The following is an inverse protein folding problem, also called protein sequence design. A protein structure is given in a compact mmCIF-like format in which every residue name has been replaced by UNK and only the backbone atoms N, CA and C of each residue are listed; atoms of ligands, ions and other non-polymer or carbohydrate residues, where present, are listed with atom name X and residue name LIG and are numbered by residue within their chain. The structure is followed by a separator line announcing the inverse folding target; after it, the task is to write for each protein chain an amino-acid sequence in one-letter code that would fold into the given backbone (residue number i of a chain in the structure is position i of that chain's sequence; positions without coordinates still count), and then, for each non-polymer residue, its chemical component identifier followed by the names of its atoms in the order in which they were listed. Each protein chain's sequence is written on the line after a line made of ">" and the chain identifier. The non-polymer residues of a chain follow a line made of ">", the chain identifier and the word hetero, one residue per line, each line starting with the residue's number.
data_IF_057255792804
#
_entry.id   IF_057255792804
#
_cell.length_a   1.000
_cell.length_b   1.000
_cell.length_c   1.000
_cell.angle_alpha   90.00
_cell.angle_beta   90.00
_cell.angle_gamma   90.00
#
_symmetry.space_group_name_H-M   'P 1'
#
loop_
_entity.id
_entity.type
_entity.pdbx_description
1 polymer ?
#
# COMPACT_ATOMS: atom_id res chain seq x y z
N UNK A 1 50.80 2.18 29.42
CA UNK A 1 49.75 3.04 29.37
C UNK A 1 48.93 3.46 28.74
N UNK A 2 49.65 4.32 27.79
CA UNK A 2 49.63 4.97 26.83
C UNK A 2 48.47 4.63 25.61
N UNK A 3 48.54 3.43 24.96
CA UNK A 3 47.84 2.73 24.07
C UNK A 3 46.86 2.16 24.84
N UNK A 4 46.63 1.86 26.06
CA UNK A 4 45.22 1.71 26.35
C UNK A 4 44.63 2.91 26.56
N UNK A 5 44.57 4.18 27.27
CA UNK A 5 44.14 5.33 27.24
C UNK A 5 43.59 5.88 25.59
N UNK A 6 44.73 5.56 24.85
CA UNK A 6 44.07 5.92 23.10
C UNK A 6 43.46 5.05 22.76
N UNK A 7 42.88 3.87 22.93
CA UNK A 7 41.78 3.21 22.84
C UNK A 7 40.60 3.38 23.15
N UNK A 8 40.56 3.39 25.15
CA UNK A 8 39.43 4.05 25.50
C UNK A 8 39.25 5.32 24.92
N UNK A 9 40.10 5.82 24.59
CA UNK A 9 39.05 7.60 24.07
C UNK A 9 38.25 7.60 22.79
N UNK A 10 39.40 6.40 21.68
CA UNK A 10 38.55 6.04 20.49
C UNK A 10 37.53 5.99 20.51
N UNK A 11 37.41 4.35 21.38
CA UNK A 11 36.29 3.62 21.67
C UNK A 11 34.89 5.06 22.34
N UNK A 12 35.10 5.30 23.06
CA UNK A 12 34.21 6.71 23.75
C UNK A 12 33.94 7.51 22.38
N UNK A 13 34.86 7.56 21.97
CA UNK A 13 34.66 8.82 20.57
C UNK A 13 33.51 8.08 19.83
N UNK A 14 33.93 7.08 19.04
CA UNK A 14 33.09 6.39 18.45
C UNK A 14 31.80 5.95 19.11
N UNK A 15 31.74 5.62 20.24
CA UNK A 15 30.08 5.51 20.41
C UNK A 15 29.79 6.43 21.60
N UNK A 16 30.33 7.82 21.08
CA UNK A 16 29.45 9.06 21.88
C UNK A 16 28.29 9.31 20.92
N UNK A 17 27.20 9.46 21.83
CA UNK A 17 25.88 10.05 20.47
C UNK A 17 26.74 11.25 19.93
N UNK A 18 26.59 11.23 18.70
CA UNK A 18 27.05 13.53 18.34
C UNK A 18 25.70 13.91 17.61
N UNK A 19 25.59 14.33 19.22
CA UNK A 19 24.57 15.51 19.07
C UNK A 19 25.26 16.62 18.11
N UNK A 20 23.96 17.40 17.41
CA UNK A 20 24.07 18.04 16.35
C UNK A 20 23.86 19.50 17.22
N UNK A 21 24.73 19.99 16.98
CA UNK A 21 24.03 21.24 17.62
C UNK A 21 22.75 22.27 16.92
N UNK A 22 21.76 22.75 17.61
CA UNK A 22 20.75 23.17 16.73
C UNK A 22 19.39 21.98 16.46
N UNK A 23 19.57 20.91 16.84
CA UNK A 23 18.51 19.52 16.78
C UNK A 23 18.10 18.97 17.72
N UNK A 24 17.14 19.87 18.81
CA UNK A 24 17.12 19.39 20.13
C UNK A 24 16.09 18.21 19.45
N UNK A 25 15.58 17.84 18.78
CA UNK A 25 14.32 16.58 18.92
C UNK A 25 14.38 15.62 18.03
N UNK A 26 15.22 15.01 17.87
CA UNK A 26 16.16 14.05 16.99
C UNK A 26 16.94 13.94 15.51
N UNK A 27 17.04 13.28 15.09
CA UNK A 27 18.14 13.67 14.00
C UNK A 27 17.47 13.34 12.28
N UNK A 28 16.22 13.31 12.59
CA UNK A 28 15.54 13.73 11.51
C UNK A 28 15.46 14.82 10.59
N UNK A 29 15.81 14.36 9.15
CA UNK A 29 15.42 15.60 8.30
C UNK A 29 14.97 15.32 6.83
N UNK A 30 14.33 16.47 6.05
CA UNK A 30 14.08 15.73 4.93
C UNK A 30 14.91 15.03 4.09
N UNK A 31 14.68 14.24 3.50
CA UNK A 31 15.77 13.46 2.32
C UNK A 31 15.51 14.12 1.12
N UNK A 32 17.11 13.85 0.34
CA UNK A 32 16.93 14.04 -0.68
C UNK A 32 17.25 13.01 -2.03
N UNK A 33 17.38 13.30 -3.23
CA UNK A 33 16.97 12.57 -4.00
C UNK A 33 18.01 10.99 -4.07
N UNK A 34 19.28 11.22 -3.68
CA UNK A 34 19.95 10.21 -2.63
C UNK A 34 19.82 9.01 -1.69
N UNK A 35 18.64 9.83 -0.90
CA UNK A 35 18.04 8.78 0.35
C UNK A 35 16.74 8.24 -0.10
N UNK A 36 16.41 8.45 -1.53
CA UNK A 36 14.84 7.44 -1.58
C UNK A 36 15.54 6.31 -3.09
N UNK A 37 16.52 6.41 -3.52
CA UNK A 37 17.28 5.68 -4.77
C UNK A 37 17.97 4.26 -4.30
N UNK A 38 17.87 3.97 -2.98
CA UNK A 38 17.81 2.78 -2.71
C UNK A 38 16.35 1.64 -2.49
N UNK A 39 15.86 2.79 -2.20
CA UNK A 39 13.97 2.35 -2.41
C UNK A 39 13.27 2.31 -3.38
N UNK A 40 14.02 2.28 -4.35
CA UNK A 40 13.49 2.37 -6.02
C UNK A 40 13.57 1.14 -6.74
N UNK A 41 13.24 0.35 -7.66
CA UNK A 41 13.20 -0.56 -8.81
C UNK A 41 14.53 0.05 -9.71
N UNK A 42 14.87 -0.66 -10.58
CA UNK A 42 15.57 -0.23 -11.36
C UNK A 42 14.87 0.40 -12.91
N UNK A 43 13.83 -0.79 -12.70
CA UNK A 43 12.88 -0.57 -13.90
C UNK A 43 12.00 0.48 -13.38
N UNK A 44 11.52 1.45 -14.61
CA UNK A 44 10.78 2.51 -14.01
C UNK A 44 8.89 1.70 -13.94
N UNK A 45 8.70 0.55 -14.38
CA UNK A 45 7.27 0.11 -14.50
C UNK A 45 6.85 -0.53 -13.05
N UNK A 46 8.03 -0.60 -12.42
CA UNK A 46 8.07 -1.64 -10.91
C UNK A 46 8.05 -0.67 -10.00
N UNK A 47 7.77 0.04 -9.80
CA UNK A 47 7.72 1.51 -8.85
C UNK A 47 6.21 2.19 -8.86
N UNK A 48 5.90 2.61 -7.64
CA UNK A 48 4.83 3.32 -7.30
C UNK A 48 5.66 4.53 -8.03
N UNK A 49 4.64 5.50 -8.67
CA UNK A 49 4.91 7.41 -9.10
C UNK A 49 4.63 7.29 -8.15
N UNK A 50 5.57 8.48 -7.25
CA UNK A 50 5.23 9.25 -6.05
C UNK A 50 5.48 10.91 -6.61
N UNK A 51 6.18 11.35 -7.43
CA UNK A 51 6.23 12.42 -8.25
C UNK A 51 7.18 12.52 -9.44
N UNK A 52 7.26 13.57 -9.85
CA UNK A 52 8.13 13.51 -11.65
C UNK A 52 9.20 12.73 -11.58
N UNK A 53 10.03 12.63 -10.26
CA UNK A 53 11.22 12.15 -10.21
C UNK A 53 11.59 11.17 -9.11
N UNK A 54 10.48 11.23 -8.01
CA UNK A 54 10.39 10.21 -6.71
C UNK A 54 9.77 9.08 -7.02
N UNK A 55 10.14 7.90 -6.79
CA UNK A 55 9.34 6.53 -7.18
C UNK A 55 9.77 5.50 -5.78
N UNK A 56 8.77 4.89 -5.75
CA UNK A 56 9.13 3.30 -4.46
C UNK A 56 8.90 2.60 -5.24
N UNK A 57 9.89 1.32 -5.15
CA UNK A 57 9.47 0.25 -5.70
C UNK A 57 8.08 -0.92 -5.54
N UNK A 58 7.55 -1.41 -5.99
CA UNK A 58 6.36 -2.30 -5.18
C UNK A 58 7.19 -3.56 -4.34
N UNK A 59 7.81 -4.07 -5.28
CA UNK A 59 8.60 -5.42 -4.63
C UNK A 59 8.18 -5.48 -2.68
N UNK A 60 7.74 -6.54 -2.46
CA UNK A 60 7.81 -6.96 -0.89
C UNK A 60 9.30 -7.45 -0.84
N UNK A 61 10.34 -7.39 -1.62
CA UNK A 61 11.68 -8.41 -1.96
C UNK A 61 12.87 -7.86 -2.46
N UNK A 62 12.97 -6.64 -1.67
CA UNK A 62 14.37 -5.92 -2.55
C UNK A 62 15.39 -6.85 -2.39
N UNK A 63 16.60 -6.18 -3.21
CA UNK A 63 17.97 -7.29 -2.74
C UNK A 63 18.12 -6.77 -1.86
N UNK A 64 17.89 -6.15 -1.06
CA UNK A 64 18.93 -5.53 0.22
C UNK A 64 17.82 -5.65 0.56
N UNK A 65 17.09 -6.36 2.38
CA UNK A 65 15.98 -6.75 2.88
C UNK A 65 16.03 -5.16 4.02
N UNK A 66 17.14 -4.71 4.15
CA UNK A 66 16.95 -3.48 4.99
C UNK A 66 16.09 -2.41 4.09
N UNK A 67 15.85 -2.33 2.25
CA UNK A 67 15.41 -1.75 2.52
C UNK A 67 13.88 -1.80 2.02
N UNK A 68 13.40 -2.74 2.58
CA UNK A 68 12.30 -3.29 2.54
C UNK A 68 11.17 -2.47 3.50
N UNK A 69 10.22 -1.27 2.92
CA UNK A 69 9.57 -0.43 3.49
C UNK A 69 8.17 -0.97 3.29
N UNK A 70 7.40 -0.20 4.02
CA UNK A 70 5.49 -0.68 4.33
C UNK A 70 5.66 0.74 2.68
N UNK A 71 4.68 0.25 2.12
CA UNK A 71 4.35 0.64 0.88
C UNK A 71 3.08 1.53 0.55
N UNK A 72 2.50 2.00 2.17
CA UNK A 72 1.22 2.65 2.59
C UNK A 72 1.66 4.26 1.68
N UNK A 73 1.17 4.69 1.08
CA UNK A 73 1.15 6.02 0.82
C UNK A 73 -0.23 7.10 0.62
N UNK A 74 0.16 8.32 1.40
CA UNK A 74 -0.96 9.10 1.77
C UNK A 74 -0.85 10.11 0.91
N UNK A 75 -1.39 10.63 0.30
CA UNK A 75 -1.74 12.19 -0.52
C UNK A 75 -2.52 12.72 -0.50
N UNK A 76 -2.20 13.85 0.23
CA UNK A 76 -3.07 14.97 0.55
C UNK A 76 -2.90 16.18 -0.16
N UNK A 77 -4.18 16.32 -1.03
CA UNK A 77 -4.44 17.77 -1.77
C UNK A 77 -6.29 18.21 -1.21
N UNK A 78 -6.60 19.37 -1.91
CA UNK A 78 -7.73 19.70 -1.84
C UNK A 78 -8.57 19.47 -3.10
N UNK A 79 -9.63 19.78 -2.97
CA UNK A 79 -10.50 19.51 -4.32
C UNK A 79 -9.59 20.09 -5.31
N UNK A 80 -9.71 19.32 -6.45
CA UNK A 80 -9.11 19.56 -7.82
C UNK A 80 -7.64 19.88 -7.53
N UNK A 81 -6.94 19.66 -6.62
CA UNK A 81 -5.34 19.24 -6.86
C UNK A 81 -5.05 18.52 -7.75
N UNK A 82 -5.81 17.84 -8.46
CA UNK A 82 -5.17 16.82 -9.29
C UNK A 82 -4.90 15.14 -8.67
N UNK A 83 -4.83 15.09 -7.28
CA UNK A 83 -4.69 13.78 -6.97
C UNK A 83 -5.01 12.45 -7.87
N UNK A 84 -5.91 11.95 -8.16
CA UNK A 84 -6.36 11.52 -9.45
C UNK A 84 -5.98 11.01 -10.42
N UNK A 85 -5.82 12.48 -11.42
CA UNK A 85 -4.84 12.43 -12.76
C UNK A 85 -3.63 12.02 -12.38
N UNK A 86 -2.83 13.05 -11.09
CA UNK A 86 -1.64 12.69 -11.10
C UNK A 86 -0.68 11.76 -11.11
N UNK A 87 -1.66 11.32 -9.25
CA UNK A 87 -1.08 10.11 -8.68
C UNK A 87 -2.58 8.91 -9.22
N UNK A 88 -3.45 9.04 -9.16
CA UNK A 88 -4.39 7.20 -9.41
C UNK A 88 -3.61 6.74 -10.72
N UNK A 89 -4.13 7.18 -11.69
CA UNK A 89 -4.13 6.82 -13.26
C UNK A 89 -3.33 6.73 -13.97
N UNK A 90 -1.83 7.13 -13.71
CA UNK A 90 -0.57 6.84 -14.04
C UNK A 90 -0.27 5.98 -13.51
N UNK A 91 -0.55 5.63 -11.86
CA UNK A 91 0.21 4.18 -11.05
C UNK A 91 -0.78 2.68 -11.81
N UNK A 92 -1.98 3.03 -12.14
CA UNK A 92 -2.78 2.07 -12.99
C UNK A 92 -2.50 1.65 -14.48
N UNK A 93 -2.05 2.45 -15.01
CA UNK A 93 -1.81 2.40 -16.55
C UNK A 93 -0.37 1.93 -16.84
N UNK A 94 0.48 2.52 -16.07
CA UNK A 94 1.85 1.68 -16.31
C UNK A 94 1.90 0.08 -15.74
N UNK A 95 1.10 -0.47 -14.93
CA UNK A 95 1.00 -1.64 -14.63
C UNK A 95 0.50 -2.47 -15.82
N UNK A 96 1.04 -3.61 -15.93
CA UNK A 96 0.91 -4.70 -17.16
C UNK A 96 0.68 -5.87 -16.19
N UNK A 97 -0.40 -6.68 -16.05
CA UNK A 97 -0.70 -8.27 -16.00
C UNK A 97 0.60 -9.03 -16.14
N UNK A 98 1.45 -9.04 -17.29
CA UNK A 98 2.61 -10.24 -17.61
C UNK A 98 3.56 -10.18 -17.13
N UNK A 99 4.25 -8.72 -17.48
CA UNK A 99 5.40 -8.16 -16.84
C UNK A 99 5.32 -7.64 -15.28
N UNK A 100 4.54 -7.24 -14.56
CA UNK A 100 4.32 -6.90 -13.06
C UNK A 100 3.26 -7.16 -12.74
N UNK A 101 2.71 -8.28 -12.22
CA UNK A 101 1.27 -8.73 -11.76
C UNK A 101 0.90 -8.11 -10.81
N UNK A 102 0.27 -7.02 -10.68
CA UNK A 102 -0.32 -6.18 -9.42
C UNK A 102 -1.86 -6.54 -9.64
N UNK A 103 -2.44 -6.83 -8.73
CA UNK A 103 -4.25 -6.38 -8.27
C UNK A 103 -4.47 -5.20 -7.68
N UNK A 104 -5.49 -4.85 -8.09
CA UNK A 104 -5.47 -3.76 -7.69
C UNK A 104 -7.24 -3.88 -6.93
N UNK A 105 -7.22 -3.16 -5.81
CA UNK A 105 -8.63 -2.85 -5.20
C UNK A 105 -8.81 -1.15 -5.51
N UNK A 106 -9.84 -0.65 -6.27
CA UNK A 106 -9.74 0.62 -6.15
C UNK A 106 -11.48 0.96 -6.04
N UNK A 107 -11.55 1.86 -5.11
CA UNK A 107 -12.58 2.72 -4.32
C UNK A 107 -12.44 4.24 -5.42
N UNK A 108 -13.77 3.96 -6.17
CA UNK A 108 -13.68 5.33 -6.99
C UNK A 108 -15.48 5.93 -7.28
N UNK A 109 -15.92 6.84 -6.11
CA UNK A 109 -17.23 7.32 -6.05
C UNK A 109 -17.62 8.15 -6.80
N UNK A 110 -16.86 8.09 -7.73
CA UNK A 110 -17.58 9.18 -9.35
C UNK A 110 -17.74 7.82 -10.56
N UNK A 111 -16.72 6.85 -10.24
CA UNK A 111 -17.20 5.99 -11.89
C UNK A 111 -16.12 6.24 -12.33
N UNK A 112 -15.41 7.81 -12.58
CA UNK A 112 -14.33 8.32 -13.48
C UNK A 112 -13.36 7.42 -14.07
N UNK A 113 -12.55 6.61 -12.66
CA UNK A 113 -11.62 5.96 -13.12
C UNK A 113 -11.80 4.55 -13.70
N UNK A 114 -13.07 4.04 -13.76
CA UNK A 114 -13.35 2.61 -14.66
C UNK A 114 -14.01 2.67 -15.99
N UNK A 115 -14.32 3.90 -16.27
CA UNK A 115 -14.55 5.35 -17.63
C UNK A 115 -13.53 5.39 -18.47
N UNK A 116 -12.11 6.00 -17.60
CA UNK A 116 -10.72 6.28 -18.04
C UNK A 116 -10.27 5.54 -18.36
N UNK A 117 -10.07 4.55 -17.34
CA UNK A 117 -8.49 3.68 -17.27
C UNK A 117 -9.27 2.51 -17.56
N UNK A 118 -10.20 1.91 -17.66
CA UNK A 118 -10.56 0.37 -17.75
C UNK A 118 -10.37 0.05 -19.18
N UNK A 119 -10.66 0.71 -20.66
CA UNK A 119 -9.88 0.14 -21.67
C UNK A 119 -8.64 -0.43 -21.92
N UNK A 120 -8.01 0.54 -21.15
CA UNK A 120 -6.46 0.59 -21.48
C UNK A 120 -5.92 -0.82 -20.26
N UNK A 121 -6.52 -0.49 -19.01
CA UNK A 121 -6.18 -1.91 -18.01
C UNK A 121 -6.55 -3.25 -18.68
N UNK A 122 -7.90 -3.59 -19.55
CA UNK A 122 -7.91 -4.39 -20.09
C UNK A 122 -7.33 -5.20 -21.45
N UNK A 123 -6.87 -4.28 -22.05
CA UNK A 123 -5.63 -4.34 -23.18
C UNK A 123 -4.34 -4.71 -22.57
N UNK A 124 -3.84 -4.14 -21.18
CA UNK A 124 -2.89 -4.49 -20.37
C UNK A 124 -3.22 -6.11 -19.77
N UNK A 125 -4.41 -6.69 -20.03
CA UNK A 125 -4.67 -8.09 -19.71
C UNK A 125 -5.26 -8.23 -17.92
N UNK A 126 -5.84 -7.16 -17.73
CA UNK A 126 -6.44 -7.53 -16.25
C UNK A 126 -7.82 -7.66 -16.85
N UNK A 127 -8.43 -8.36 -15.85
CA UNK A 127 -9.65 -8.86 -15.65
C UNK A 127 -10.73 -7.51 -14.77
N UNK A 128 -11.52 -6.93 -15.09
CA UNK A 128 -11.88 -6.26 -14.59
C UNK A 128 -13.02 -6.73 -14.03
N UNK A 129 -13.66 -5.97 -12.67
CA UNK A 129 -15.07 -6.58 -11.53
C UNK A 129 -14.99 -5.01 -11.25
N UNK A 130 -16.52 -4.50 -11.68
CA UNK A 130 -17.21 -3.93 -11.14
C UNK A 130 -18.35 -3.89 -10.18
N UNK A 131 -17.98 -3.38 -8.94
CA UNK A 131 -19.15 -3.58 -8.02
C UNK A 131 -19.59 -2.35 -7.56
N UNK A 132 -21.18 -1.86 -7.80
CA UNK A 132 -21.60 -0.70 -7.61
C UNK A 132 -22.60 -0.33 -6.74
N UNK A 133 -22.32 -0.03 -5.99
CA UNK A 133 -23.42 0.31 -4.51
C UNK A 133 -24.57 1.41 -4.65
N UNK A 134 -24.25 2.41 -5.77
CA UNK A 134 -25.68 2.66 -6.12
C UNK A 134 -26.38 2.35 -6.58
N UNK A 135 -26.49 1.22 -7.55
CA UNK A 135 -27.27 1.00 -8.80
C UNK A 135 -26.78 -0.49 -8.72
N UNK A 136 -27.32 -1.50 -8.00
CA UNK A 136 -26.98 -3.01 -7.56
C UNK A 136 -27.05 -3.61 -9.52
N UNK A 137 -28.23 -3.31 -10.00
CA UNK A 137 -28.31 -3.92 -11.93
C UNK A 137 -26.71 -3.40 -12.07
N UNK A 138 -25.92 -2.56 -12.34
CA UNK A 138 -24.71 -1.98 -12.82
C UNK A 138 -23.58 -3.02 -12.35
N UNK A 139 -23.92 -3.82 -11.31
CA UNK A 139 -22.60 -4.50 -10.24
C UNK A 139 -22.51 -6.00 -11.32
N UNK A 140 -21.48 -6.01 -11.63
CA UNK A 140 -20.80 -8.16 -11.96
C UNK A 140 -21.53 -8.28 -10.75
N UNK A 141 -22.03 -9.44 -11.11
CA UNK A 141 -22.34 -10.43 -9.75
C UNK A 141 -21.13 -11.08 -9.29
N UNK A 142 -21.46 -11.63 -7.97
CA UNK A 142 -20.21 -12.70 -7.32
C UNK A 142 -21.07 -13.15 -6.41
N UNK A 143 -20.03 -14.60 -6.94
CA UNK A 143 -20.35 -15.82 -6.08
C UNK A 143 -19.24 -16.27 -5.04
N UNK A 144 -19.89 -15.85 -3.91
CA UNK A 144 -18.82 -16.01 -2.83
C UNK A 144 -18.41 -17.61 -2.62
N UNK A 145 -19.34 -18.44 -2.90
CA UNK A 145 -19.39 -20.06 -3.08
C UNK A 145 -18.14 -20.56 -4.08
N UNK A 146 -18.00 -19.59 -5.00
CA UNK A 146 -16.56 -20.20 -5.82
C UNK A 146 -15.67 -20.46 -5.25
N UNK A 147 -15.07 -19.26 -4.04
CA UNK A 147 -14.10 -18.80 -3.56
C UNK A 147 -13.52 -20.22 -1.96
N UNK A 148 -14.89 -21.03 -1.80
CA UNK A 148 -14.83 -21.84 -1.12
C UNK A 148 -13.26 -22.86 -1.75
N UNK A 149 -12.78 -22.94 -0.90
CA UNK A 149 -11.52 -24.11 -1.44
C UNK A 149 -11.22 -25.49 -0.05
N UNK A 150 -11.70 -24.55 1.52
CA UNK A 150 -11.38 -25.41 2.42
C UNK A 150 -12.30 -25.01 3.85
N UNK A 151 -12.54 -25.95 4.65
CA UNK A 151 -13.55 -25.20 5.62
C UNK A 151 -13.27 -24.52 6.58
N UNK A 152 -11.91 -23.86 6.35
CA UNK A 152 -11.82 -22.62 6.80
C UNK A 152 -11.70 -21.69 6.13
N UNK A 153 -12.44 -21.94 4.81
CA UNK A 153 -13.18 -20.80 3.81
C UNK A 153 -14.49 -20.33 3.92
N UNK A 154 -15.16 -21.71 4.63
CA UNK A 154 -16.88 -21.76 5.22
C UNK A 154 -17.21 -20.82 6.45
N UNK A 155 -15.74 -21.08 7.18
CA UNK A 155 -15.78 -20.77 8.75
C UNK A 155 -15.92 -18.57 8.37
N UNK A 156 -14.87 -18.51 7.46
CA UNK A 156 -14.64 -16.96 7.36
C UNK A 156 -15.97 -16.51 7.08
N UNK A 157 -16.64 -17.10 5.92
CA UNK A 157 -17.68 -16.87 4.36
C UNK A 157 -19.22 -16.78 5.82
N UNK A 158 -18.92 -17.91 6.56
CA UNK A 158 -20.26 -17.39 7.52
C UNK A 158 -19.73 -16.73 8.82
N UNK A 159 -19.00 -16.46 9.14
CA UNK A 159 -18.32 -15.25 10.10
C UNK A 159 -18.74 -14.13 9.92
N UNK A 160 -17.98 -13.64 8.24
CA UNK A 160 -18.54 -12.55 7.49
C UNK A 160 -20.09 -12.33 7.39
N UNK A 161 -20.76 -12.97 6.75
CA UNK A 161 -22.22 -12.64 7.00
C UNK A 161 -22.54 -12.69 8.18
N UNK A 162 -22.33 -13.45 9.40
CA UNK A 162 -23.26 -12.98 10.75
C UNK A 162 -22.72 -12.01 11.55
N UNK A 163 -21.58 -11.24 11.17
CA UNK A 163 -20.66 -10.22 11.54
C UNK A 163 -21.91 -8.91 10.70
N UNK A 164 -21.67 -9.25 8.93
CA UNK A 164 -22.06 -7.79 8.40
C UNK A 164 -23.35 -7.96 8.60
N UNK A 165 -24.61 -8.86 8.71
CA UNK A 165 -26.36 -8.63 8.73
C UNK A 165 -26.35 -8.69 10.57
N UNK A 166 -25.26 -8.65 11.56
CA UNK A 166 -26.03 -8.00 12.81
C UNK A 166 -26.77 -6.64 12.19
N UNK A 167 -27.85 -5.96 13.08
CA UNK A 167 -27.66 -4.54 12.91
C UNK A 167 -26.80 -3.82 13.58
N UNK A 168 -26.49 -2.58 13.88
CA UNK A 168 -25.93 -1.85 15.06
C UNK A 168 -27.42 -1.63 15.53
N UNK A 169 -27.04 -1.97 17.32
CA UNK A 169 -27.94 -1.68 18.07
C UNK A 169 -28.53 -2.80 19.16
N UNK A 170 -28.19 -4.60 18.09
CA UNK A 170 -28.56 -5.66 18.98
C UNK A 170 -28.00 -6.26 19.67
N UNK A 171 -27.19 -5.55 21.09
CA UNK A 171 -26.31 -6.24 21.63
C UNK A 171 -26.97 -7.37 22.48
N UNK A 172 -27.09 -8.77 21.03
CA UNK A 172 -27.13 -10.37 21.43
C UNK A 172 -26.69 -10.90 22.53
N UNK A 173 -26.96 -11.68 23.80
CA UNK A 173 -26.27 -12.51 24.72
C UNK A 173 -25.12 -13.24 23.40
N UNK A 174 -23.84 -12.79 23.92
CA UNK A 174 -22.74 -13.39 23.25
C UNK A 174 -22.24 -15.19 23.31
N UNK A 175 -23.35 -15.79 24.19
CA UNK A 175 -23.51 -17.14 23.77
C UNK A 175 -24.26 -17.65 23.23
N UNK A 176 -25.52 -17.07 22.49
CA UNK A 176 -25.99 -17.53 21.42
C UNK A 176 -26.03 -17.29 20.31
N UNK A 177 -24.77 -16.51 20.22
CA UNK A 177 -23.93 -15.78 18.86
C UNK A 177 -22.72 -16.90 18.23
N UNK A 178 -23.04 -18.05 19.36
CA UNK A 178 -21.36 -18.79 18.83
C UNK A 178 -22.02 -19.80 18.86
N UNK A 179 -23.35 -20.48 19.51
CA UNK A 179 -24.25 -21.67 18.91
C UNK A 179 -24.60 -21.87 17.17
#
# INVERSE_FOLDING_TARGET
>A
CGAGLRLAVYLRGKNAKKYRHGMEYGSARWGGPKDIEPFMAPKFEDNIILTKTERLMMSNRPPDPKNARNKNVLVVGGSGSGKTRFFIKPNLLQCDSKNFPVSFVVTDPKGSIGVECGEALLKHGYKLKFFNTINFSKSMRYNPMAYIHSEKDVLKLVTALMTNTKGEGQGGDPFWDKA
#
